data_IF_618635501988
#
_entry.id   IF_618635501988
#
_cell.length_a   1.000
_cell.length_b   1.000
_cell.length_c   1.000
_cell.angle_alpha   90.00
_cell.angle_beta   90.00
_cell.angle_gamma   90.00
#
_symmetry.space_group_name_H-M   'P 1'
#
loop_
_entity.id
_entity.type
_entity.pdbx_description
1 polymer ?
#
# COMPACT_ATOMS: atom_id res chain seq x y z
N UNK A 1 4.71 -24.93 -20.59
CA UNK A 1 5.95 -24.48 -20.64
C UNK A 1 6.18 -24.04 -19.92
N UNK A 2 7.46 -24.83 -18.78
CA UNK A 2 8.55 -24.05 -17.81
C UNK A 2 9.47 -23.08 -18.56
N UNK A 3 9.88 -22.19 -17.08
CA UNK A 3 10.97 -21.39 -18.13
C UNK A 3 12.11 -21.94 -17.12
N UNK A 4 13.66 -22.16 -17.43
CA UNK A 4 14.52 -22.42 -16.48
C UNK A 4 15.80 -21.92 -17.45
N UNK A 5 16.31 -21.22 -16.28
CA UNK A 5 17.88 -20.71 -16.70
C UNK A 5 18.43 -20.14 -15.28
N UNK A 6 19.58 -19.16 -16.45
CA UNK A 6 20.75 -18.72 -15.10
C UNK A 6 20.07 -16.95 -15.01
N UNK A 7 20.19 -16.27 -13.67
CA UNK A 7 19.62 -14.95 -13.73
C UNK A 7 20.73 -13.63 -14.11
N UNK A 8 22.34 -14.49 -14.49
CA UNK A 8 23.12 -13.70 -15.13
C UNK A 8 22.66 -13.67 -16.57
N UNK A 9 21.74 -14.58 -17.39
CA UNK A 9 21.49 -14.19 -18.80
C UNK A 9 19.93 -13.78 -19.11
N UNK A 10 19.41 -13.75 -17.80
CA UNK A 10 17.59 -13.33 -18.12
C UNK A 10 17.24 -13.03 -16.20
N UNK A 11 17.74 -11.69 -15.88
CA UNK A 11 17.49 -10.85 -14.68
C UNK A 11 16.04 -11.06 -14.27
N UNK A 12 15.89 -11.06 -12.88
CA UNK A 12 14.33 -11.09 -12.52
C UNK A 12 13.83 -10.12 -12.87
N UNK A 13 13.73 -8.76 -13.12
CA UNK A 13 12.92 -7.84 -13.61
C UNK A 13 12.64 -8.56 -15.16
N UNK A 14 13.43 -8.84 -16.06
CA UNK A 14 13.08 -9.50 -17.22
C UNK A 14 12.28 -10.59 -17.14
N UNK A 15 12.05 -11.11 -16.28
CA UNK A 15 11.54 -12.63 -16.09
C UNK A 15 9.56 -12.16 -14.94
N UNK A 16 9.92 -11.44 -14.26
CA UNK A 16 8.19 -10.33 -14.10
C UNK A 16 8.19 -10.09 -15.11
N UNK A 17 8.75 -9.23 -16.26
CA UNK A 17 8.34 -8.70 -17.25
C UNK A 17 7.01 -9.58 -18.05
N UNK A 18 7.95 -10.48 -18.07
CA UNK A 18 7.42 -12.13 -19.26
C UNK A 18 6.13 -12.09 -18.45
N UNK A 19 6.36 -13.20 -17.15
CA UNK A 19 5.19 -13.14 -16.30
C UNK A 19 4.18 -12.45 -16.48
N UNK A 20 4.43 -11.03 -16.07
CA UNK A 20 3.16 -10.29 -15.98
C UNK A 20 2.40 -9.93 -17.37
N UNK A 21 3.03 -9.61 -18.05
CA UNK A 21 2.48 -9.60 -19.64
C UNK A 21 1.63 -11.04 -19.89
N UNK A 22 2.48 -12.10 -20.01
CA UNK A 22 2.02 -13.18 -20.23
C UNK A 22 0.11 -13.69 -19.69
N UNK A 23 0.47 -13.17 -18.42
CA UNK A 23 -0.25 -13.07 -17.50
C UNK A 23 -0.72 -14.76 -17.12
N UNK A 24 0.24 -14.89 -16.69
CA UNK A 24 0.64 -16.50 -16.20
C UNK A 24 0.91 -16.49 -14.81
N UNK A 25 -0.04 -17.68 -14.41
CA UNK A 25 -0.02 -18.31 -13.06
C UNK A 25 0.86 -19.38 -12.84
N UNK A 26 1.97 -19.35 -11.40
CA UNK A 26 2.56 -19.97 -11.18
C UNK A 26 3.49 -20.02 -10.25
N UNK A 27 4.56 -21.05 -10.04
CA UNK A 27 5.80 -20.82 -9.25
C UNK A 27 7.09 -20.34 -9.33
N UNK A 28 7.66 -19.17 -9.17
CA UNK A 28 9.08 -19.03 -9.41
C UNK A 28 10.17 -19.57 -8.55
N UNK A 29 10.60 -20.28 -8.59
CA UNK A 29 12.27 -20.62 -7.44
C UNK A 29 13.40 -20.25 -7.77
N UNK A 30 14.21 -19.31 -7.08
CA UNK A 30 14.96 -18.84 -7.25
C UNK A 30 16.34 -19.47 -6.32
N UNK A 31 17.20 -19.34 -6.53
CA UNK A 31 18.49 -20.52 -6.01
C UNK A 31 20.01 -19.51 -6.14
N UNK A 32 20.08 -18.80 -4.87
CA UNK A 32 21.51 -18.54 -5.12
C UNK A 32 22.64 -18.75 -4.09
N UNK A 33 23.77 -18.36 -4.10
CA UNK A 33 24.51 -18.59 -3.13
C UNK A 33 24.38 -18.53 -1.44
N UNK A 34 23.91 -16.94 -1.47
CA UNK A 34 23.16 -16.61 0.02
C UNK A 34 22.09 -16.92 0.12
N UNK A 35 20.94 -16.96 -0.61
CA UNK A 35 19.61 -16.56 -0.45
C UNK A 35 18.92 -17.72 -1.76
N UNK A 36 17.67 -18.23 -0.75
CA UNK A 36 16.83 -19.30 -2.02
C UNK A 36 16.03 -18.71 -1.21
N UNK A 37 14.53 -18.84 -2.30
CA UNK A 37 13.33 -18.79 -2.10
C UNK A 37 12.37 -18.97 -2.99
N UNK A 38 11.57 -18.84 -3.04
CA UNK A 38 10.17 -19.04 -3.43
C UNK A 38 8.93 -17.78 -4.13
N UNK A 39 8.29 -17.15 -5.33
CA UNK A 39 7.81 -16.31 -5.86
C UNK A 39 6.55 -17.01 -6.79
N UNK A 40 5.17 -16.55 -5.87
CA UNK A 40 4.06 -17.15 -5.77
C UNK A 40 3.34 -16.16 -7.21
N UNK A 41 2.82 -16.71 -8.27
CA UNK A 41 1.85 -15.68 -9.25
C UNK A 41 0.78 -15.87 -9.04
N UNK A 42 0.07 -15.08 -9.39
CA UNK A 42 -1.73 -15.55 -9.89
C UNK A 42 -1.67 -14.43 -11.43
N UNK A 43 -2.42 -14.95 -12.07
CA UNK A 43 -2.70 -14.05 -13.17
C UNK A 43 -1.57 -12.86 -13.68
N UNK A 44 -0.56 -13.16 -13.51
CA UNK A 44 0.58 -12.63 -13.48
C UNK A 44 1.00 -11.57 -12.42
N UNK A 45 0.04 -11.63 -11.42
CA UNK A 45 0.62 -10.71 -10.19
C UNK A 45 1.43 -11.53 -9.12
N UNK A 46 2.26 -11.03 -8.01
CA UNK A 46 2.70 -11.61 -7.19
C UNK A 46 2.03 -11.79 -6.05
N UNK A 47 1.52 -12.74 -5.59
CA UNK A 47 0.32 -13.14 -4.37
C UNK A 47 1.46 -13.92 -3.01
N UNK A 48 2.55 -14.17 -3.06
CA UNK A 48 2.98 -14.62 -1.91
C UNK A 48 4.67 -14.94 -2.36
N UNK A 49 5.34 -14.51 -1.33
CA UNK A 49 6.84 -15.06 -1.31
C UNK A 49 7.09 -15.76 -0.15
N UNK A 50 8.97 -16.19 -0.13
CA UNK A 50 9.39 -16.37 1.05
C UNK A 50 10.89 -16.70 0.30
N UNK A 51 11.51 -16.15 1.22
CA UNK A 51 13.22 -15.93 1.45
C UNK A 51 13.75 -16.82 2.45
N UNK A 52 14.82 -17.50 2.09
CA UNK A 52 16.18 -18.03 3.17
C UNK A 52 16.98 -17.81 2.86
N UNK A 53 17.95 -17.79 4.43
CA UNK A 53 19.41 -17.58 3.64
C UNK A 53 19.95 -18.90 4.02
N UNK A 54 21.22 -18.59 4.35
CA UNK A 54 22.35 -19.62 4.18
C UNK A 54 22.25 -20.66 4.97
N UNK A 55 21.49 -20.56 6.41
CA UNK A 55 20.92 -20.95 7.80
C UNK A 55 19.24 -21.66 7.71
N UNK A 56 18.66 -21.62 6.82
CA UNK A 56 17.78 -21.79 6.17
C UNK A 56 16.47 -20.63 7.43
N UNK A 57 17.27 -19.39 7.46
CA UNK A 57 15.85 -18.92 8.01
C UNK A 57 15.41 -17.95 7.56
N UNK A 58 14.36 -17.67 7.60
CA UNK A 58 12.92 -16.45 7.47
C UNK A 58 13.90 -15.16 7.48
N UNK A 59 14.34 -14.41 6.26
CA UNK A 59 14.61 -13.28 6.43
C UNK A 59 14.31 -11.88 6.63
N UNK A 60 12.89 -12.18 6.16
CA UNK A 60 12.17 -10.86 6.13
C UNK A 60 10.63 -10.77 6.90
N UNK A 61 10.01 -10.09 6.75
CA UNK A 61 8.41 -10.48 7.21
C UNK A 61 7.21 -10.10 6.71
N UNK A 62 7.60 -9.40 4.88
CA UNK A 62 5.87 -9.45 4.05
C UNK A 62 6.99 -9.65 2.97
N UNK A 63 5.49 -9.94 2.39
CA UNK A 63 6.12 -10.52 0.51
C UNK A 63 7.19 -9.66 0.08
N UNK A 64 6.82 -7.68 -0.18
CA UNK A 64 7.37 -6.91 -0.99
C UNK A 64 8.60 -7.33 -0.96
N UNK A 65 9.75 -7.25 0.57
CA UNK A 65 10.72 -7.37 1.17
C UNK A 65 11.29 -8.11 0.56
N UNK A 66 10.61 -9.77 0.80
CA UNK A 66 10.43 -10.71 0.64
C UNK A 66 11.18 -10.92 -0.69
N UNK A 67 10.57 -10.42 -1.59
CA UNK A 67 10.45 -10.60 -3.07
C UNK A 67 12.22 -9.94 -3.25
N UNK A 68 12.07 -8.24 -2.91
CA UNK A 68 13.77 -7.64 -2.98
C UNK A 68 14.95 -8.88 -2.89
N UNK A 69 14.46 -9.43 -1.40
CA UNK A 69 15.75 -9.96 -1.26
C UNK A 69 16.28 -11.09 -1.82
N UNK A 70 15.20 -11.18 -2.83
CA UNK A 70 15.56 -12.75 -3.91
C UNK A 70 16.22 -11.82 -5.38
N UNK A 71 16.36 -10.61 -5.48
CA UNK A 71 17.04 -10.06 -6.40
C UNK A 71 18.15 -9.91 -6.50
N UNK A 72 18.88 -11.01 -6.92
CA UNK A 72 20.72 -11.25 -6.92
C UNK A 72 21.36 -11.06 -8.38
N UNK A 73 22.41 -11.01 -8.56
CA UNK A 73 23.01 -11.12 -9.51
C UNK A 73 23.30 -12.66 -10.10
N UNK A 74 23.89 -13.16 -9.46
CA UNK A 74 24.26 -14.90 -9.81
C UNK A 74 23.25 -15.80 -9.26
N UNK A 75 22.68 -16.92 -10.10
CA UNK A 75 22.12 -17.88 -9.06
C UNK A 75 21.07 -18.42 -10.78
N UNK A 76 20.39 -19.37 -10.45
CA UNK A 76 18.86 -20.01 -11.21
C UNK A 76 17.73 -20.31 -10.66
N UNK A 77 17.31 -19.88 -11.87
CA UNK A 77 15.75 -19.55 -11.68
C UNK A 77 15.27 -20.93 -12.46
N UNK A 78 13.87 -21.25 -11.86
CA UNK A 78 13.19 -22.23 -12.46
C UNK A 78 11.18 -22.10 -12.39
N UNK A 79 10.60 -21.04 -13.32
CA UNK A 79 9.14 -20.88 -13.29
C UNK A 79 8.18 -22.38 -13.46
N UNK A 80 7.40 -22.58 -12.78
CA UNK A 80 5.96 -24.08 -12.96
C UNK A 80 5.05 -23.23 -13.13
N UNK A 81 4.47 -23.77 -14.05
CA UNK A 81 2.61 -23.61 -14.43
C UNK A 81 1.53 -24.50 -13.54
N UNK A 82 1.90 -24.08 -12.46
CA UNK A 82 0.90 -24.76 -11.41
C UNK A 82 -0.16 -24.01 -10.44
N UNK A 83 -0.93 -24.00 -10.05
CA UNK A 83 -2.22 -23.72 -8.55
C UNK A 83 -1.09 -23.12 -7.64
N UNK A 84 -0.75 -21.83 -7.81
CA UNK A 84 -0.05 -20.98 -6.39
C UNK A 84 -1.04 -21.88 -5.41
N UNK A 85 -2.25 -22.00 -4.97
CA UNK A 85 -2.78 -21.61 -3.97
C UNK A 85 -2.67 -23.33 -3.06
N UNK A 86 -2.72 -24.04 -3.99
CA UNK A 86 -2.48 -25.36 -3.51
C UNK A 86 -1.23 -25.18 -3.04
N UNK A 87 -0.07 -24.72 -3.91
CA UNK A 87 1.01 -25.07 -3.43
C UNK A 87 1.21 -24.48 -1.89
N UNK A 88 0.85 -23.09 -1.45
CA UNK A 88 0.43 -21.97 -0.81
C UNK A 88 -0.19 -22.95 0.66
N UNK A 89 -0.95 -23.76 0.49
CA UNK A 89 -2.15 -24.27 1.84
C UNK A 89 -0.96 -25.77 2.24
N UNK A 90 -0.30 -26.20 1.45
CA UNK A 90 0.75 -27.22 2.06
C UNK A 90 2.01 -26.83 2.94
N UNK A 91 2.19 -25.20 3.05
CA UNK A 91 3.41 -24.64 3.91
C UNK A 91 2.99 -24.47 5.35
N UNK A 92 3.89 -24.56 5.87
CA UNK A 92 3.89 -24.06 7.68
C UNK A 92 3.71 -22.50 7.47
N UNK A 93 2.26 -21.55 7.72
CA UNK A 93 1.71 -20.49 7.73
C UNK A 93 3.36 -19.35 8.21
N UNK A 94 3.73 -19.39 9.57
CA UNK A 94 5.31 -18.80 9.48
C UNK A 94 6.24 -18.72 8.58
N UNK A 95 6.39 -19.65 7.23
CA UNK A 95 7.44 -19.94 6.32
C UNK A 95 6.71 -19.14 4.95
N UNK A 96 5.86 -18.64 4.99
CA UNK A 96 5.61 -17.60 3.66
C UNK A 96 4.59 -16.62 3.59
N UNK A 97 4.70 -15.59 3.13
CA UNK A 97 4.02 -13.95 3.14
C UNK A 97 3.20 -13.86 2.14
N UNK A 98 1.66 -14.48 2.37
CA UNK A 98 0.80 -14.27 1.68
C UNK A 98 0.50 -12.54 1.77
N UNK A 99 0.78 -11.88 0.30
CA UNK A 99 0.55 -11.06 0.00
C UNK A 99 -1.25 -10.12 0.35
N UNK A 100 -1.76 -9.49 0.97
CA UNK A 100 -2.72 -9.63 1.22
C UNK A 100 -3.81 -9.15 -0.59
N UNK A 101 -3.28 -8.82 -1.14
CA UNK A 101 -3.35 -8.01 -3.01
C UNK A 101 -2.08 -8.60 -3.56
N UNK A 102 -2.50 -9.28 -4.65
CA UNK A 102 -1.87 -9.22 -5.48
C UNK A 102 -0.60 -8.09 -6.04
N UNK A 103 0.58 -8.39 -5.91
CA UNK A 103 1.28 -7.22 -6.21
C UNK A 103 1.72 -7.01 -7.32
N UNK A 104 1.87 -5.91 -7.76
CA UNK A 104 2.49 -5.43 -9.58
C UNK A 104 3.85 -5.97 -9.85
N UNK A 105 4.29 -7.19 -10.37
CA UNK A 105 5.86 -7.19 -10.57
C UNK A 105 6.24 -6.35 -11.44
N UNK A 106 5.73 -5.13 -12.10
CA UNK A 106 6.50 -4.25 -13.34
C UNK A 106 7.52 -3.47 -11.78
N UNK A 107 6.14 -3.02 -10.80
CA UNK A 107 6.86 -1.77 -10.08
C UNK A 107 7.99 -3.12 -9.20
N UNK A 108 7.52 -4.14 -8.73
CA UNK A 108 8.69 -5.21 -8.43
C UNK A 108 10.26 -5.49 -9.07
N UNK A 109 10.15 -5.05 -10.46
CA UNK A 109 11.22 -5.37 -10.86
C UNK A 109 12.05 -3.75 -11.47
N UNK A 110 11.20 -2.58 -11.37
CA UNK A 110 11.77 -1.76 -11.45
C UNK A 110 12.66 -1.23 -10.03
N UNK A 111 11.84 -1.41 -8.72
CA UNK A 111 12.25 -1.60 -7.63
C UNK A 111 13.40 -2.07 -6.77
N UNK A 112 12.91 -3.35 -7.30
CA UNK A 112 14.19 -4.58 -6.82
C UNK A 112 15.29 -4.36 -7.89
N UNK A 113 15.36 -3.78 -9.21
CA UNK A 113 16.43 -3.69 -9.92
C UNK A 113 17.51 -2.42 -9.41
N UNK A 114 16.23 -1.18 -9.35
CA UNK A 114 17.43 -0.38 -8.39
C UNK A 114 17.83 -0.69 -7.53
N UNK A 115 17.51 -1.09 -6.24
CA UNK A 115 17.64 -1.55 -5.01
C UNK A 115 19.23 -2.49 -5.19
N UNK A 116 19.04 -3.24 -6.20
CA UNK A 116 20.32 -4.29 -6.49
C UNK A 116 21.06 -3.65 -6.88
N UNK A 117 20.97 -2.43 -8.00
CA UNK A 117 22.31 -1.32 -8.21
C UNK A 117 22.96 -0.32 -7.58
N UNK A 118 21.72 -0.32 -6.16
CA UNK A 118 22.70 1.05 -5.37
C UNK A 118 23.18 -0.01 -4.54
N UNK A 119 22.97 -1.46 -4.00
CA UNK A 119 23.84 -2.05 -3.09
C UNK A 119 25.01 -1.94 -4.15
N UNK A 120 25.13 -2.44 -4.76
CA UNK A 120 26.98 -2.29 -6.03
C UNK A 120 27.27 -1.21 -5.63
N UNK A 121 26.53 0.00 -5.82
CA UNK A 121 27.09 1.29 -6.01
C UNK A 121 28.02 1.58 -4.72
N UNK A 122 27.54 1.55 -3.64
CA UNK A 122 27.82 1.32 -1.86
C UNK A 122 28.95 0.59 -1.78
N UNK A 123 29.12 -0.83 -2.37
CA UNK A 123 30.37 -1.57 -2.26
C UNK A 123 31.41 -1.14 -2.69
N UNK A 124 31.34 -0.80 -4.32
CA UNK A 124 32.31 0.37 -4.97
C UNK A 124 32.70 1.65 -4.65
N UNK A 125 32.10 2.08 -3.51
CA UNK A 125 32.57 3.25 -3.03
C UNK A 125 32.87 3.80 -1.50
N UNK A 126 32.98 2.50 -0.90
CA UNK A 126 33.78 2.53 0.26
C UNK A 126 35.17 2.59 0.22
N UNK A 127 35.64 3.70 1.00
CA UNK A 127 37.13 3.39 0.95
C UNK A 127 37.55 1.99 1.43
N UNK A 128 38.79 1.72 1.36
CA UNK A 128 39.48 0.49 1.48
C UNK A 128 39.76 0.72 3.10
N UNK A 129 39.80 -0.09 4.03
CA UNK A 129 39.41 -0.31 5.65
C UNK A 129 40.87 -0.05 5.81
N UNK A 130 40.69 1.25 6.53
CA UNK A 130 41.96 2.11 7.44
C UNK A 130 42.79 0.72 8.24
N UNK A 131 43.84 0.60 8.24
CA UNK A 131 44.36 -0.16 8.79
C UNK A 131 44.44 -0.28 10.50
N UNK A 132 43.51 -1.66 11.05
CA UNK A 132 43.34 -1.52 12.46
C UNK A 132 44.32 -1.11 13.34
N UNK A 133 44.10 0.24 14.31
CA UNK A 133 45.47 -0.18 15.34
C UNK A 133 45.64 -1.18 16.22
N UNK A 134 46.80 -1.96 16.30
CA UNK A 134 46.41 -2.81 16.97
C UNK A 134 46.66 -2.38 18.55
N UNK A 135 45.33 -2.53 18.99
CA UNK A 135 45.48 -2.59 20.60
C UNK A 135 45.74 -3.70 21.36
N UNK A 136 46.89 -3.94 22.12
CA UNK A 136 47.39 -4.87 23.29
C UNK A 136 45.98 -5.85 23.58
N UNK A 137 46.80 -6.83 23.26
CA UNK A 137 45.72 -8.03 23.87
C UNK A 137 45.39 -8.37 25.33
N UNK A 138 44.56 -7.77 25.72
CA UNK A 138 44.42 -7.92 27.08
C UNK A 138 44.15 -9.64 27.11
N UNK A 139 44.56 -10.65 28.05
CA UNK A 139 44.79 -12.02 28.36
C UNK A 139 43.65 -12.00 29.34
N UNK A 140 42.36 -12.65 28.34
CA UNK A 140 41.13 -13.22 29.53
C UNK A 140 41.18 -14.65 30.02
N UNK A 141 41.52 -15.01 31.19
CA UNK A 141 41.78 -16.07 31.65
C UNK A 141 40.75 -17.17 31.36
N UNK A 142 40.91 -18.13 31.40
CA UNK A 142 40.18 -19.57 30.84
C UNK A 142 38.52 -19.38 32.14
N UNK A 143 37.55 -19.45 31.91
CA UNK A 143 36.73 -20.13 32.44
C UNK A 143 36.38 -21.55 32.18
N UNK A 144 36.45 -22.45 33.28
CA UNK A 144 36.55 -23.58 33.24
C UNK A 144 35.10 -23.98 32.44
N UNK A 145 35.41 -25.10 31.86
CA UNK A 145 34.15 -26.21 31.11
C UNK A 145 33.29 -27.03 32.20
N UNK A 146 31.81 -26.88 32.02
CA UNK A 146 30.98 -27.80 33.17
C UNK A 146 31.13 -29.30 32.28
N UNK A 147 30.87 -30.23 33.03
CA UNK A 147 31.32 -31.50 32.91
C UNK A 147 29.58 -31.59 32.66
N UNK A 148 29.26 -33.17 31.50
CA UNK A 148 28.45 -33.46 31.50
C UNK A 148 28.45 -34.54 32.53
N UNK A 149 27.15 -34.38 33.85
CA UNK A 149 26.60 -35.73 34.47
C UNK A 149 24.85 -35.73 33.58
N UNK A 150 24.91 -37.41 33.56
CA UNK A 150 23.44 -37.89 33.77
C UNK A 150 22.94 -38.05 34.45
N UNK A 151 21.68 -37.64 34.67
CA UNK A 151 20.15 -38.12 35.50
C UNK A 151 19.23 -37.45 35.37
N UNK A 152 18.05 -37.96 35.80
CA UNK A 152 17.22 -39.24 35.28
C UNK A 152 15.71 -39.18 34.77
N UNK A 153 15.32 -39.85 33.74
CA UNK A 153 13.82 -39.73 33.27
C UNK A 153 12.83 -39.49 34.58
N UNK A 154 12.15 -39.16 34.05
CA UNK A 154 10.85 -39.04 35.07
C UNK A 154 9.75 -38.67 34.42
N UNK A 155 8.68 -39.97 34.13
CA UNK A 155 7.76 -39.97 33.63
C UNK A 155 6.70 -38.91 33.86
N UNK A 156 5.99 -37.97 33.25
CA UNK A 156 5.14 -37.14 33.69
C UNK A 156 3.76 -37.41 33.34
N UNK A 157 2.96 -38.03 34.26
CA UNK A 157 1.65 -38.13 34.01
C UNK A 157 0.71 -37.02 33.20
N UNK A 158 0.02 -37.63 32.80
CA UNK A 158 -0.81 -36.58 31.67
C UNK A 158 -1.79 -36.31 32.97
N UNK A 159 -2.42 -34.94 33.13
CA UNK A 159 -3.38 -34.21 33.81
C UNK A 159 -4.02 -34.82 32.57
N UNK A 160 -5.14 -35.93 32.92
CA UNK A 160 -6.65 -35.87 32.35
C UNK A 160 -7.48 -34.58 32.88
N UNK A 161 -7.62 -34.06 31.43
CA UNK A 161 -8.71 -32.93 31.49
C UNK A 161 -9.61 -33.60 30.64
N UNK A 162 -10.69 -34.05 31.55
CA UNK A 162 -12.22 -34.31 31.25
C UNK A 162 -12.53 -33.16 30.23
N UNK A 163 -13.02 -33.82 28.79
CA UNK A 163 -13.43 -33.09 27.74
C UNK A 163 -14.76 -33.38 27.86
N UNK A 164 -15.68 -32.11 28.94
CA UNK A 164 -16.82 -31.86 28.87
C UNK A 164 -17.02 -31.46 27.24
N UNK A 165 -18.08 -31.84 26.34
CA UNK A 165 -18.39 -31.53 25.56
C UNK A 165 -19.01 -30.25 24.98
N UNK A 166 -17.93 -29.19 24.59
CA UNK A 166 -18.65 -28.69 23.75
C UNK A 166 -19.51 -28.76 22.93
N UNK A 167 -21.05 -28.14 23.40
CA UNK A 167 -21.82 -28.22 22.12
C UNK A 167 -21.58 -27.74 20.83
N UNK A 168 -21.45 -28.64 19.76
CA UNK A 168 -20.98 -28.31 18.20
C UNK A 168 -22.25 -27.13 18.55
N UNK A 169 -21.73 -26.08 18.48
CA UNK A 169 -22.38 -24.66 17.95
C UNK A 169 -21.92 -25.19 16.20
N UNK A 170 -23.24 -25.34 15.54
CA UNK A 170 -23.42 -25.06 14.62
C UNK A 170 -23.00 -24.29 13.59
N UNK A 171 -21.70 -24.23 12.75
CA UNK A 171 -21.34 -23.25 11.85
C UNK A 171 -22.86 -22.99 11.11
N UNK A 172 -22.84 -21.97 11.69
CA UNK A 172 -23.97 -20.95 11.12
C UNK A 172 -23.66 -19.96 9.79
N UNK A 173 -22.93 -20.85 8.79
CA UNK A 173 -22.67 -20.11 7.83
C UNK A 173 -23.46 -19.21 7.23
N UNK A 174 -22.94 -17.86 7.93
CA UNK A 174 -23.86 -16.87 7.14
C UNK A 174 -23.48 -16.59 6.05
N UNK A 175 -24.91 -17.56 5.21
CA UNK A 175 -25.40 -17.23 3.91
C UNK A 175 -25.89 -16.06 3.53
N UNK A 176 -25.56 -14.72 2.60
CA UNK A 176 -26.44 -13.71 2.11
C UNK A 176 -27.64 -14.38 1.78
N UNK A 177 -28.11 -15.27 1.20
CA UNK A 177 -29.11 -15.42 0.59
C UNK A 177 -30.26 -15.70 1.61
N UNK A 178 -29.67 -15.99 2.82
CA UNK A 178 -30.93 -16.03 4.49
C UNK A 178 -31.85 -14.54 4.60
N UNK A 179 -30.74 -13.40 4.62
CA UNK A 179 -30.97 -11.98 4.55
C UNK A 179 -32.55 -11.92 3.59
N UNK A 180 -32.13 -12.06 2.32
CA UNK A 180 -33.15 -11.72 1.47
C UNK A 180 -34.81 -12.42 1.18
N UNK A 181 -34.42 -13.47 1.75
CA UNK A 181 -35.22 -14.64 1.84
C UNK A 181 -36.22 -14.07 3.31
N UNK A 182 -35.86 -13.35 4.08
CA UNK A 182 -36.65 -13.21 5.70
C UNK A 182 -36.79 -11.73 5.13
N UNK A 183 -36.24 -11.10 4.14
CA UNK A 183 -37.28 -9.63 4.12
C UNK A 183 -38.03 -9.70 2.78
N UNK A 184 -37.97 -11.10 2.02
CA UNK A 184 -39.28 -10.86 1.42
C UNK A 184 -38.84 -10.66 -0.22
N UNK A 185 -37.68 -10.63 -0.57
CA UNK A 185 -36.95 -9.95 -1.71
C UNK A 185 -36.99 -11.27 -2.72
N UNK A 186 -37.70 -11.49 -3.60
CA UNK A 186 -37.89 -12.61 -4.59
C UNK A 186 -36.28 -12.47 -5.36
N UNK A 187 -35.55 -13.02 -5.65
CA UNK A 187 -34.24 -12.78 -6.67
C UNK A 187 -35.09 -12.55 -8.04
N UNK A 188 -35.00 -11.82 -9.02
CA UNK A 188 -35.74 -11.32 -9.95
C UNK A 188 -33.99 -11.68 -11.22
N UNK A 189 -34.10 -12.98 -11.40
CA UNK A 189 -33.47 -13.57 -12.15
C UNK A 189 -33.16 -12.31 -13.55
N UNK A 190 -32.34 -11.50 -13.81
CA UNK A 190 -31.48 -11.10 -14.87
C UNK A 190 -31.25 -9.82 -14.30
N UNK A 191 -29.76 -9.40 -13.41
CA UNK A 191 -28.94 -8.21 -13.57
C UNK A 191 -28.22 -8.14 -14.89
N UNK A 192 -28.16 -8.08 -15.66
CA UNK A 192 -27.17 -7.57 -16.62
C UNK A 192 -25.86 -7.48 -16.41
N UNK A 193 -24.84 -8.05 -16.36
CA UNK A 193 -23.76 -7.65 -15.93
C UNK A 193 -23.27 -6.33 -15.92
N UNK A 194 -23.52 -5.55 -14.98
CA UNK A 194 -22.86 -4.16 -15.08
C UNK A 194 -21.65 -4.17 -15.33
N UNK A 195 -21.44 -3.36 -16.69
CA UNK A 195 -20.15 -3.35 -17.29
C UNK A 195 -19.62 -1.93 -16.46
N UNK A 196 -18.62 -2.61 -15.39
CA UNK A 196 -17.94 -1.78 -14.62
C UNK A 196 -17.24 -0.55 -15.56
N UNK A 197 -17.33 0.58 -15.46
CA UNK A 197 -16.84 1.43 -15.74
C UNK A 197 -15.14 1.56 -15.37
N UNK A 198 -14.11 1.78 -16.32
CA UNK A 198 -12.99 1.86 -15.41
C UNK A 198 -13.04 2.83 -14.48
N UNK A 199 -13.47 3.56 -14.37
CA UNK A 199 -13.18 4.38 -12.69
C UNK A 199 -13.97 3.40 -11.66
N UNK A 200 -15.01 2.68 -11.81
CA UNK A 200 -15.70 1.65 -11.01
C UNK A 200 -14.29 1.03 -10.70
N UNK A 201 -13.90 0.49 -11.83
CA UNK A 201 -13.11 -1.04 -11.30
C UNK A 201 -11.44 -0.02 -10.61
N UNK A 202 -11.77 0.79 -11.08
CA UNK A 202 -10.35 1.61 -10.19
C UNK A 202 -10.53 2.13 -8.63
N UNK A 203 -11.82 2.62 -8.78
CA UNK A 203 -12.46 2.89 -7.16
C UNK A 203 -12.87 1.90 -6.22
N UNK A 204 -13.06 0.44 -6.77
CA UNK A 204 -13.28 -0.84 -6.07
C UNK A 204 -11.69 -1.44 -5.65
N UNK A 205 -11.00 -1.01 -6.22
CA UNK A 205 -9.25 -1.39 -6.21
C UNK A 205 -8.70 -0.28 -4.73
N UNK A 206 -9.04 1.23 -5.08
CA UNK A 206 -8.63 2.03 -4.22
C UNK A 206 -9.44 1.81 -2.87
N UNK A 207 -10.80 1.42 -2.88
CA UNK A 207 -11.28 1.55 -1.64
C UNK A 207 -11.05 0.33 -0.72
N UNK A 208 -10.67 -0.83 -1.60
CA UNK A 208 -9.99 -2.07 -0.72
C UNK A 208 -8.97 -1.35 -0.37
N UNK A 209 -7.61 -0.93 -0.99
CA UNK A 209 -6.51 -0.32 -0.18
C UNK A 209 -6.75 0.30 1.02
N UNK A 210 -7.92 1.24 0.96
CA UNK A 210 -8.33 2.27 2.18
C UNK A 210 -8.65 1.77 3.25
N UNK A 211 -8.96 0.21 3.24
CA UNK A 211 -9.62 -0.34 4.27
C UNK A 211 -8.95 -0.59 5.26
N UNK A 212 -7.31 -0.76 5.25
CA UNK A 212 -6.25 -0.89 6.24
C UNK A 212 -5.25 0.36 6.12
N UNK A 213 -5.40 1.80 6.06
CA UNK A 213 -4.18 2.49 5.66
C UNK A 213 -3.62 2.56 7.09
N UNK A 214 -2.25 2.33 6.94
CA UNK A 214 -1.19 2.36 7.59
C UNK A 214 -0.99 3.90 8.36
N UNK A 215 -1.48 4.89 7.77
CA UNK A 215 -1.13 6.62 8.24
C UNK A 215 -2.04 7.34 7.50
N UNK A 216 -1.91 8.49 8.06
CA UNK A 216 -3.01 9.68 7.22
C UNK A 216 -2.18 9.78 6.33
N UNK A 217 -0.93 9.45 6.03
CA UNK A 217 0.15 10.49 5.19
C UNK A 217 -0.39 9.35 3.05
N UNK A 218 -0.81 8.00 3.99
CA UNK A 218 -1.03 6.94 3.15
C UNK A 218 -2.68 7.30 1.79
N UNK A 219 -3.45 7.47 3.17
CA UNK A 219 -4.72 8.32 2.65
C UNK A 219 -4.73 9.23 1.78
N UNK A 220 -3.65 10.22 2.39
CA UNK A 220 -3.42 11.66 1.28
C UNK A 220 -3.23 10.97 0.19
N UNK A 221 -1.83 10.37 -0.71
CA UNK A 221 -1.35 9.81 -1.59
C UNK A 221 -2.46 8.89 -2.30
N UNK A 222 -3.59 7.92 -1.59
CA UNK A 222 -4.63 7.50 -2.41
C UNK A 222 -5.45 8.26 -2.94
N UNK A 223 -5.87 9.66 -2.31
CA UNK A 223 -6.46 10.33 -2.28
C UNK A 223 -6.29 11.05 -4.09
N UNK A 224 -4.87 11.64 -3.63
CA UNK A 224 -4.18 12.34 -5.04
C UNK A 224 -4.12 11.22 -6.14
N UNK A 225 -3.84 10.03 -5.89
CA UNK A 225 -3.54 8.65 -7.11
C UNK A 225 -5.07 9.01 -7.91
N UNK A 226 -6.20 8.74 -7.00
CA UNK A 226 -7.42 8.94 -7.31
C UNK A 226 -7.64 10.05 -8.39
N UNK A 227 -7.79 11.21 -7.81
CA UNK A 227 -7.73 12.31 -8.82
C UNK A 227 -6.52 12.59 -9.71
N UNK A 228 -5.77 11.98 -9.51
CA UNK A 228 -5.00 12.07 -10.90
C UNK A 228 -5.54 11.08 -12.09
N UNK A 229 -6.58 10.37 -12.25
CA UNK A 229 -7.18 9.46 -13.43
C UNK A 229 -8.08 10.45 -13.58
N UNK A 230 -9.00 11.19 -13.10
CA UNK A 230 -10.24 12.47 -13.43
C UNK A 230 -9.29 13.25 -13.83
N UNK A 231 -8.28 14.61 -13.25
CA UNK A 231 -7.84 15.82 -13.19
C UNK A 231 -6.55 15.87 -13.71
N UNK A 232 -6.18 16.63 -14.52
CA UNK A 232 -4.38 17.07 -14.35
C UNK A 232 -3.88 17.54 -13.49
N UNK A 233 -4.82 18.14 -12.29
CA UNK A 233 -3.87 18.99 -11.28
C UNK A 233 -4.81 19.12 -9.73
N UNK A 234 -4.19 18.72 -9.01
CA UNK A 234 -5.29 18.25 -7.59
C UNK A 234 -4.53 19.15 -5.94
N UNK A 235 -5.08 20.07 -5.69
CA UNK A 235 -4.64 19.93 -4.31
C UNK A 235 -5.52 19.27 -3.67
N UNK A 236 -4.61 18.37 -2.25
CA UNK A 236 -5.20 18.40 -0.55
C UNK A 236 -5.25 19.72 0.08
N UNK A 237 -5.95 20.30 0.50
CA UNK A 237 -6.25 20.98 1.83
C UNK A 237 -6.41 20.45 3.33
N UNK A 238 -6.28 20.83 4.20
CA UNK A 238 -6.26 20.50 5.20
C UNK A 238 -7.14 21.52 6.00
N UNK A 239 -8.35 21.56 6.76
CA UNK A 239 -8.98 22.24 7.30
C UNK A 239 -8.72 22.46 8.81
N UNK A 240 -8.48 23.28 9.03
CA UNK A 240 -8.31 23.76 10.36
C UNK A 240 -9.11 25.77 11.12
N UNK A 241 -9.58 25.43 12.57
CA UNK A 241 -10.59 26.74 13.12
C UNK A 241 -10.70 27.72 12.25
N UNK A 242 -9.43 28.22 12.20
CA UNK A 242 -8.97 29.92 11.56
C UNK A 242 -8.59 29.37 10.22
N UNK A 243 -7.59 28.61 9.26
CA UNK A 243 -6.80 28.75 8.80
C UNK A 243 -7.18 27.10 7.56
N UNK A 244 -7.04 27.24 6.35
CA UNK A 244 -7.19 26.05 4.99
C UNK A 244 -5.44 26.26 4.78
N UNK A 245 -5.20 25.51 4.92
CA UNK A 245 -3.20 25.14 4.66
C UNK A 245 -3.05 24.12 3.60
N UNK A 246 -2.32 24.20 2.64
CA UNK A 246 -1.93 22.88 1.90
C UNK A 246 -1.32 21.84 2.75
N UNK A 247 -1.62 20.66 2.21
CA UNK A 247 -1.20 18.95 2.69
C UNK A 247 -0.64 18.42 1.66
N UNK A 248 -0.96 18.41 0.29
CA UNK A 248 -0.26 17.45 -1.01
C UNK A 248 -0.70 17.99 -2.58
N UNK A 249 -0.18 17.68 -3.38
CA UNK A 249 -0.46 17.99 -4.23
C UNK A 249 0.03 16.61 -5.75
N UNK A 250 -0.89 16.88 -6.63
CA UNK A 250 0.08 16.52 -7.88
C UNK A 250 -0.58 17.34 -9.29
N UNK A 251 0.36 17.32 -10.33
CA UNK A 251 -0.11 18.25 -11.44
C UNK A 251 0.22 19.86 -11.21
N UNK A 252 0.71 19.88 -10.30
CA UNK A 252 0.94 21.70 -9.91
C UNK A 252 2.53 21.77 -10.51
N UNK A 253 2.57 22.59 -11.84
CA UNK A 253 3.59 22.98 -12.38
C UNK A 253 4.15 24.65 -12.35
N UNK A 254 5.05 24.84 -11.48
CA UNK A 254 5.51 26.00 -11.32
C UNK A 254 6.69 26.16 -12.42
N UNK A 255 6.63 27.89 -12.51
CA UNK A 255 7.92 28.26 -13.28
C UNK A 255 9.17 28.29 -12.66
N UNK A 256 9.05 28.33 -11.51
CA UNK A 256 10.17 28.75 -10.71
C UNK A 256 9.92 27.86 -8.97
N UNK A 257 11.00 27.04 -8.55
CA UNK A 257 10.77 26.09 -7.38
C UNK A 257 10.12 25.33 -6.88
N UNK A 258 9.88 24.77 -5.86
CA UNK A 258 9.57 23.06 -5.55
C UNK A 258 7.88 23.55 -5.61
N UNK A 259 7.02 22.58 -6.12
CA UNK A 259 5.67 22.83 -6.16
C UNK A 259 5.16 22.37 -4.56
N UNK A 260 6.08 21.20 -3.79
CA UNK A 260 5.45 21.11 -2.54
C UNK A 260 5.52 21.46 -2.00
N UNK A 261 6.91 22.25 -1.93
CA UNK A 261 6.87 23.28 -0.68
C UNK A 261 6.09 24.72 -1.36
N UNK A 262 5.52 25.00 -1.97
CA UNK A 262 4.74 26.40 -2.64
C UNK A 262 3.75 25.52 -2.20
N UNK A 263 2.83 24.71 -2.27
CA UNK A 263 1.87 24.32 -1.60
C UNK A 263 1.82 24.69 -0.17
N UNK A 264 2.61 23.53 0.79
CA UNK A 264 2.46 23.47 2.42
C UNK A 264 2.69 25.11 2.29
N UNK A 265 2.98 25.86 1.60
CA UNK A 265 3.48 27.46 2.25
C UNK A 265 2.00 28.09 2.01
N UNK A 266 1.28 27.41 1.48
CA UNK A 266 -0.91 27.85 1.09
C UNK A 266 -1.33 28.20 2.52
N UNK A 267 -1.70 29.21 2.22
CA UNK A 267 -2.55 29.63 3.77
C UNK A 267 -3.69 30.61 3.36
N UNK A 268 -5.16 30.44 3.59
CA UNK A 268 -6.46 31.03 3.42
C UNK A 268 -7.01 30.73 4.55
N UNK A 269 -7.56 32.11 5.24
CA UNK A 269 -8.46 32.29 6.09
C UNK A 269 -9.58 31.33 6.17
N UNK A 270 -10.40 30.61 6.62
CA UNK A 270 -11.34 29.92 6.43
C UNK A 270 -12.65 30.84 7.00
N UNK A 271 -12.79 31.93 7.41
CA UNK A 271 -13.31 33.17 7.00
C UNK A 271 -13.72 34.04 6.13
N UNK A 272 -13.02 34.24 4.84
CA UNK A 272 -12.90 34.82 4.13
C UNK A 272 -13.98 34.23 2.40
N UNK A 273 -14.48 35.05 2.62
CA UNK A 273 -15.62 35.04 1.45
C UNK A 273 -14.94 34.34 -0.08
N UNK A 274 -15.17 32.82 -0.18
CA UNK A 274 -14.70 32.40 -1.09
C UNK A 274 -15.31 30.83 -1.29
N UNK A 275 -15.02 30.24 -2.83
CA UNK A 275 -15.51 28.83 -2.72
C UNK A 275 -15.33 27.79 -1.35
N UNK A 276 -13.77 28.08 -0.81
CA UNK A 276 -13.85 27.28 0.45
C UNK A 276 -14.38 27.10 1.22
N UNK A 277 -14.89 28.54 2.06
CA UNK A 277 -15.95 28.55 2.73
C UNK A 277 -17.13 27.80 2.72
N UNK A 278 -17.73 28.38 1.26
CA UNK A 278 -18.54 27.82 0.56
C UNK A 278 -19.08 25.94 1.17
N UNK A 279 -17.80 25.24 0.46
CA UNK A 279 -17.56 23.84 0.22
C UNK A 279 -17.39 23.56 1.68
N UNK A 280 -16.97 24.42 2.95
CA UNK A 280 -17.42 23.96 4.47
C UNK A 280 -18.32 24.29 4.90
N UNK A 281 -19.40 25.19 4.68
CA UNK A 281 -20.41 25.13 5.41
C UNK A 281 -21.68 24.33 4.62
N UNK A 282 -21.41 24.26 3.36
CA UNK A 282 -22.65 23.12 2.54
C UNK A 282 -22.14 21.62 2.69
N UNK A 283 -21.09 21.45 2.92
CA UNK A 283 -20.30 20.29 2.96
C UNK A 283 -20.68 18.98 1.78
N UNK A 284 -20.56 20.17 0.61
CA UNK A 284 -21.06 19.23 -0.54
C UNK A 284 -19.62 19.87 -1.59
N UNK A 285 -19.50 18.92 -2.74
CA UNK A 285 -18.79 18.83 -3.80
C UNK A 285 -19.12 20.15 -4.65
N UNK A 286 -18.35 21.12 -4.69
CA UNK A 286 -18.93 22.22 -6.23
C UNK A 286 -18.03 21.46 -7.02
N UNK A 287 -18.73 22.27 -8.26
CA UNK A 287 -18.25 21.63 -9.78
C UNK A 287 -18.50 22.63 -10.61
N UNK A 288 -18.02 23.86 -10.99
CA UNK A 288 -18.56 24.89 -11.20
C UNK A 288 -16.95 25.80 -12.16
N UNK A 289 -17.25 27.22 -12.73
CA UNK A 289 -16.18 27.89 -13.24
C UNK A 289 -15.92 28.90 -11.90
N UNK A 290 -14.47 29.34 -12.25
CA UNK A 290 -14.06 29.69 -10.78
C UNK A 290 -13.86 31.34 -11.51
N UNK A 291 -15.19 31.80 -10.17
CA UNK A 291 -15.21 33.10 -10.36
C UNK A 291 -14.28 34.09 -9.49
N UNK A 292 -14.24 35.78 -9.90
CA UNK A 292 -13.12 36.48 -9.95
C UNK A 292 -13.12 36.93 -8.07
N UNK A 293 -11.70 36.62 -7.36
CA UNK A 293 -12.16 37.26 -5.88
C UNK A 293 -10.43 37.21 -5.50
N UNK A 294 -10.15 37.62 -4.08
CA UNK A 294 -8.52 37.86 -3.38
C UNK A 294 -8.07 36.63 -2.97
N UNK A 295 -9.13 35.99 -2.71
CA UNK A 295 -8.63 34.39 -2.88
C UNK A 295 -8.62 33.47 -3.63
N UNK A 296 -9.32 33.91 -4.56
CA UNK A 296 -9.04 32.95 -6.10
C UNK A 296 -7.89 33.52 -6.57
N UNK A 297 -8.17 34.79 -6.82
CA UNK A 297 -6.70 35.18 -7.45
C UNK A 297 -5.50 34.59 -6.47
N UNK A 298 -5.51 34.79 -5.39
CA UNK A 298 -4.36 34.38 -4.17
C UNK A 298 -4.03 32.89 -5.03
N UNK A 299 -5.53 31.69 -4.86
CA UNK A 299 -4.80 30.39 -4.87
C UNK A 299 -4.33 29.90 -6.29
N UNK A 300 -4.49 30.61 -8.14
CA UNK A 300 -4.44 31.00 -8.61
C UNK A 300 -2.95 31.15 -9.10
N UNK A 301 -2.68 32.32 -8.48
CA UNK A 301 -0.97 32.55 -8.67
C UNK A 301 -0.30 31.72 -7.63
N UNK A 302 -0.58 31.12 -6.43
CA UNK A 302 0.33 29.83 -5.91
C UNK A 302 0.24 28.40 -6.92
N UNK A 303 -0.71 28.32 -7.68
CA UNK A 303 -0.82 27.11 -8.42
C UNK A 303 -0.10 27.08 -10.04
N UNK A 304 0.06 28.31 -10.25
CA UNK A 304 0.76 28.38 -11.49
C UNK A 304 0.50 30.19 -12.39
N UNK A 305 -0.50 30.35 -11.81
CA UNK A 305 -1.25 31.63 -12.41
C UNK A 305 -1.86 31.09 -13.67
N UNK A 306 -1.84 30.32 -13.66
CA UNK A 306 -3.12 29.83 -15.36
C UNK A 306 -4.73 29.37 -14.40
N UNK A 307 -5.51 29.88 -15.30
CA UNK A 307 -6.75 30.16 -14.94
C UNK A 307 -7.70 29.27 -15.22
N UNK A 308 -8.09 28.07 -14.30
CA UNK A 308 -9.08 26.94 -14.82
C UNK A 308 -10.49 27.59 -15.79
N UNK A 309 -10.87 26.91 -16.52
CA UNK A 309 -12.30 26.88 -17.07
C UNK A 309 -13.26 26.59 -16.09
N UNK A 310 -12.88 25.78 -15.07
CA UNK A 310 -13.77 25.15 -14.66
C UNK A 310 -12.78 24.13 -13.05
N UNK A 311 -13.45 24.40 -11.75
CA UNK A 311 -12.68 23.36 -10.98
C UNK A 311 -13.76 22.72 -10.39
N UNK A 312 -12.94 21.28 -9.51
CA UNK A 312 -13.97 20.50 -8.42
C UNK A 312 -13.42 21.07 -7.41
N UNK A 313 -14.23 21.34 -6.21
CA UNK A 313 -13.80 21.07 -4.93
C UNK A 313 -14.33 20.70 -4.20
N UNK A 314 -14.27 19.24 -4.05
CA UNK A 314 -15.24 18.04 -2.68
C UNK A 314 -14.22 18.42 -1.09
N UNK A 315 -15.32 17.99 -0.28
CA UNK A 315 -15.10 18.17 0.94
C UNK A 315 -14.85 16.41 1.42
N UNK A 316 -13.72 16.15 2.01
CA UNK A 316 -13.69 15.29 2.90
C UNK A 316 -14.16 15.09 4.05
N UNK A 317 -15.00 14.39 4.44
CA UNK A 317 -15.78 14.63 6.18
C UNK A 317 -15.08 13.71 7.04
N UNK A 318 -14.59 13.83 7.99
CA UNK A 318 -14.60 12.71 8.88
C UNK A 318 -14.96 13.35 10.65
N UNK A 319 -15.85 12.38 11.17
CA UNK A 319 -16.66 12.37 11.81
C UNK A 319 -17.98 13.77 11.74
N UNK A 320 -18.21 13.88 10.84
CA UNK A 320 -19.35 15.01 10.22
C UNK A 320 -18.95 16.24 9.78
N UNK A 321 -17.71 16.74 9.89
CA UNK A 321 -16.26 17.80 9.66
C UNK A 321 -15.59 17.67 8.75
N UNK A 322 -15.77 19.09 8.12
CA UNK A 322 -15.05 18.89 6.78
C UNK A 322 -13.28 18.76 7.54
N UNK A 323 -12.40 17.63 7.26
CA UNK A 323 -11.25 17.61 7.87
C UNK A 323 -10.08 18.15 6.93
N UNK A 324 -10.43 18.26 5.48
CA UNK A 324 -9.75 18.41 4.08
C UNK A 324 -10.48 19.08 3.29
N UNK A 325 -9.93 19.66 2.23
CA UNK A 325 -10.65 20.17 1.06
C UNK A 325 -9.64 19.54 -0.18
N UNK A 326 -10.76 18.57 -1.07
CA UNK A 326 -10.01 18.55 -2.08
C UNK A 326 -10.14 19.12 -3.73
N UNK A 327 -8.88 20.50 -4.13
CA UNK A 327 -9.28 21.18 -5.09
C UNK A 327 -8.75 20.47 -6.58
N UNK A 328 -9.35 20.45 -7.46
CA UNK A 328 -9.53 19.90 -8.44
C UNK A 328 -9.54 20.44 -9.68
N UNK A 329 -8.08 20.53 -11.19
CA UNK A 329 -8.51 21.34 -12.27
C UNK A 329 -8.10 20.80 -12.90
N UNK A 330 -8.07 20.94 -14.60
CA UNK A 330 -7.17 20.56 -15.75
C UNK A 330 -6.88 21.18 -16.34
N UNK A 331 -5.89 22.79 -15.95
CA UNK A 331 -4.52 23.38 -16.53
C UNK A 331 -3.58 22.32 -16.86
N UNK A 332 -3.09 21.99 -17.43
CA UNK A 332 -3.02 23.11 -18.78
C UNK A 332 -3.86 23.05 -20.01
N UNK A 333 -4.44 21.61 -19.85
CA UNK A 333 -4.99 21.24 -21.03
C UNK A 333 -6.59 21.78 -21.25
N UNK A 334 -7.36 22.54 -20.21
CA UNK A 334 -8.36 23.14 -20.53
C UNK A 334 -9.37 22.00 -20.54
N UNK A 335 -9.35 20.75 -20.46
CA UNK A 335 -10.61 19.76 -20.80
C UNK A 335 -11.83 20.13 -19.29
N UNK A 336 -12.72 20.44 -20.25
CA UNK A 336 -13.70 20.12 -18.81
C UNK A 336 -14.08 18.56 -18.10
N UNK A 337 -13.95 18.74 -16.47
CA UNK A 337 -13.55 17.89 -15.62
C UNK A 337 -14.59 16.90 -15.77
N UNK A 338 -14.05 15.42 -16.13
CA UNK A 338 -15.22 14.20 -16.16
C UNK A 338 -16.15 14.18 -15.43
N UNK A 339 -16.64 12.59 -15.19
CA UNK A 339 -17.51 11.79 -13.90
C UNK A 339 -16.52 11.87 -12.87
N UNK A 340 -17.26 12.48 -11.84
CA UNK A 340 -16.21 12.44 -10.39
C UNK A 340 -17.27 11.54 -9.44
N UNK A 341 -18.31 11.44 -9.42
CA UNK A 341 -19.44 10.24 -8.54
C UNK A 341 -18.02 9.44 -8.09
N UNK A 342 -17.43 8.72 -9.01
CA UNK A 342 -16.47 7.81 -7.91
C UNK A 342 -15.32 8.07 -7.36
N UNK A 343 -15.16 9.77 -7.56
CA UNK A 343 -13.93 10.33 -6.58
C UNK A 343 -14.63 10.71 -5.37
N UNK A 344 -15.62 11.06 -5.48
CA UNK A 344 -16.69 11.65 -4.29
C UNK A 344 -17.06 10.59 -3.29
N UNK A 345 -17.48 9.24 -3.79
CA UNK A 345 -17.68 7.99 -2.99
C UNK A 345 -16.26 7.67 -2.42
N UNK A 346 -15.09 7.78 -3.00
CA UNK A 346 -13.98 7.43 -2.69
C UNK A 346 -13.40 8.00 -1.66
N UNK A 347 -13.39 9.83 -1.30
CA UNK A 347 -13.61 10.71 -0.41
C UNK A 347 -14.04 10.70 0.96
N UNK A 348 -15.81 10.14 0.35
CA UNK A 348 -16.44 9.47 1.52
C UNK A 348 -15.82 8.15 2.43
N UNK A 349 -15.48 7.29 1.36
CA UNK A 349 -14.87 5.90 2.28
C UNK A 349 -13.33 6.40 2.75
N UNK A 350 -12.58 7.49 2.25
CA UNK A 350 -11.30 8.27 2.89
C UNK A 350 -11.53 8.85 4.79
N UNK A 351 -12.75 9.65 4.26
CA UNK A 351 -13.11 10.39 5.46
C UNK A 351 -13.18 9.15 6.62
N UNK A 352 -14.19 8.21 6.42
CA UNK A 352 -14.38 6.95 7.19
C UNK A 352 -13.09 6.17 7.84
N UNK A 353 -12.27 5.56 6.83
CA UNK A 353 -10.91 5.25 7.28
C UNK A 353 -10.35 6.51 7.85
N UNK A 354 -9.80 7.51 7.73
CA UNK A 354 -9.43 8.29 8.53
C UNK A 354 -9.99 8.00 9.95
N UNK A 355 -11.40 8.37 10.53
CA UNK A 355 -11.89 8.58 11.31
C UNK A 355 -11.49 7.06 12.17
N UNK A 356 -11.46 5.79 11.83
CA UNK A 356 -11.08 4.83 12.41
C UNK A 356 -9.45 4.56 12.77
N UNK A 357 -8.25 5.53 11.92
CA UNK A 357 -7.21 5.35 12.39
C UNK A 357 -7.08 6.47 13.45
N UNK A 358 -8.05 7.48 13.46
CA UNK A 358 -7.96 8.02 14.54
C UNK A 358 -8.63 7.89 16.25
N UNK A 359 -9.30 7.02 15.71
CA UNK A 359 -10.06 6.20 16.83
C UNK A 359 -8.81 5.20 17.52
N UNK A 360 -8.84 4.57 16.49
CA UNK A 360 -7.22 3.40 17.18
C UNK A 360 -6.25 3.91 17.92
N UNK A 361 -5.56 5.40 17.40
CA UNK A 361 -4.71 5.92 18.15
C UNK A 361 -5.25 6.71 19.51
N UNK A 362 -6.42 6.95 19.29
CA UNK A 362 -7.04 7.25 20.97
C UNK A 362 -6.84 6.23 21.94
N UNK A 363 -7.43 5.02 21.39
CA UNK A 363 -7.40 3.59 22.31
C UNK A 363 -6.06 3.36 22.46
N UNK A 364 -4.86 3.25 21.82
CA UNK A 364 -3.42 2.76 22.17
C UNK A 364 -2.90 3.84 22.86
N UNK A 365 -3.54 5.14 23.00
CA UNK A 365 -2.50 5.80 24.43
C UNK A 365 -3.38 6.16 25.76
N UNK A 366 -5.16 5.39 25.62
CA UNK A 366 -5.41 5.41 26.82
C UNK A 366 -5.08 4.01 27.14
N UNK A 367 -4.40 3.18 26.41
CA UNK A 367 -3.99 1.84 27.48
C UNK A 367 -2.45 1.76 27.95
N UNK A 368 -2.17 3.16 28.10
CA UNK A 368 -0.59 2.75 27.98
C UNK A 368 -0.97 3.68 29.84
N UNK A 369 -2.12 4.23 30.02
CA UNK A 369 -2.18 4.82 31.25
C UNK A 369 -2.54 4.17 32.22
#
# INVERSE_FOLDING_TARGET
MSLVGNLEDLGLGDIFQIIFLSRRSGVLAIRGKAVEGKIYFKDGMVIAAYSLDVSKKIIRNNTQDTVFSLFIEEGNFDFELKDPNEEIKGMKPDSVFIAEHGLNPQFLAMEGSRLLDEAKSKVKTAPPPEPIPSYPKQTIPPLAEPQVTEAPQKEAETPVVKHEAIPQLKEETFSPRSIWAEAGIAEEERVEPVVSSPGLALLKSMIFELQNPHSSSEITLMILRFASEIMNRAVLFIVKRDAIEGLGQFGVALKTGDPNRRIKGIKIQTGDESIFKEAILKKMTIKEELGHGPVHEYIIKELGGEWPREIFLAPLLVSGKVAALLYGDNVPDERPIGDTESLEIFLAQAGMAMERALLERRLSMKGKE
#
